data_IF_071153753985
#
_entry.id   IF_071153753985
#
_cell.length_a   1.000
_cell.length_b   1.000
_cell.length_c   1.000
_cell.angle_alpha   90.00
_cell.angle_beta   90.00
_cell.angle_gamma   90.00
#
_symmetry.space_group_name_H-M   'P 1'
#
loop_
_entity.id
_entity.type
_entity.pdbx_description
1 polymer ?
#
# COMPACT_ATOMS: atom_id res chain seq x y z
N UNK A 1 34.05 -37.50 38.64
CA UNK A 1 32.40 -36.93 38.45
C UNK A 1 32.72 -35.44 38.92
N UNK A 2 32.99 -35.16 39.95
CA UNK A 2 33.22 -33.74 40.02
C UNK A 2 33.51 -32.70 38.93
N UNK A 3 34.95 -32.91 38.90
CA UNK A 3 35.46 -32.36 37.51
C UNK A 3 34.88 -32.48 35.88
N UNK A 4 33.86 -33.26 35.66
CA UNK A 4 33.21 -33.44 34.57
C UNK A 4 32.04 -32.72 34.10
N UNK A 5 31.46 -32.50 35.66
CA UNK A 5 30.12 -31.73 36.20
C UNK A 5 30.46 -30.10 35.78
N UNK A 6 32.53 -29.91 35.77
CA UNK A 6 32.64 -28.58 36.10
C UNK A 6 32.76 -27.97 34.78
N UNK A 7 33.39 -29.09 33.99
CA UNK A 7 33.58 -29.09 32.40
C UNK A 7 32.27 -28.65 31.87
N UNK A 8 30.97 -29.27 31.75
CA UNK A 8 29.78 -29.12 31.23
C UNK A 8 29.18 -27.89 31.51
N UNK A 9 29.66 -27.29 33.09
CA UNK A 9 28.79 -25.99 33.10
C UNK A 9 29.73 -25.24 32.50
N UNK A 10 31.44 -25.16 32.49
CA UNK A 10 31.82 -24.12 31.42
C UNK A 10 31.11 -24.16 30.16
N UNK A 11 31.13 -25.30 29.75
CA UNK A 11 30.67 -25.21 28.47
C UNK A 11 29.35 -25.11 27.85
N UNK A 12 28.53 -25.29 28.82
CA UNK A 12 26.74 -25.03 28.89
C UNK A 12 26.49 -23.78 28.07
N UNK A 13 27.49 -22.58 28.41
CA UNK A 13 27.04 -21.20 27.82
C UNK A 13 27.48 -20.97 26.02
N UNK A 14 28.77 -22.42 25.86
CA UNK A 14 29.07 -22.13 24.55
C UNK A 14 28.02 -22.83 23.66
N UNK A 15 27.42 -24.22 24.72
CA UNK A 15 26.59 -25.25 23.89
C UNK A 15 25.19 -24.21 23.06
N UNK A 16 24.99 -23.49 24.59
CA UNK A 16 23.59 -23.06 24.28
C UNK A 16 23.67 -21.89 22.77
N UNK A 17 24.52 -21.07 23.09
CA UNK A 17 25.24 -20.31 22.11
C UNK A 17 25.12 -20.98 20.24
N UNK A 18 25.54 -22.23 20.61
CA UNK A 18 26.03 -23.12 19.12
C UNK A 18 24.22 -23.71 18.61
N UNK A 19 23.39 -24.20 20.05
CA UNK A 19 22.24 -24.61 19.67
C UNK A 19 21.69 -23.39 18.85
N UNK A 20 21.84 -22.25 19.44
CA UNK A 20 20.80 -21.35 19.35
C UNK A 20 20.73 -20.75 17.62
N UNK A 21 22.36 -20.84 17.36
CA UNK A 21 22.91 -20.25 16.04
C UNK A 21 22.57 -21.08 15.08
N UNK A 22 22.54 -22.74 15.12
CA UNK A 22 22.70 -23.89 14.01
C UNK A 22 21.17 -24.42 14.17
N UNK A 23 19.99 -24.70 15.42
CA UNK A 23 19.08 -24.93 15.37
C UNK A 23 17.56 -24.04 15.62
N UNK A 24 17.74 -22.81 16.12
CA UNK A 24 16.66 -21.59 16.25
C UNK A 24 16.89 -21.14 14.89
N UNK A 25 14.99 -21.50 14.05
CA UNK A 25 15.00 -20.60 12.94
C UNK A 25 14.44 -19.20 13.45
N UNK A 26 14.33 -18.73 12.82
CA UNK A 26 13.92 -16.86 12.42
C UNK A 26 12.00 -17.19 12.41
N UNK A 27 11.40 -17.11 12.77
CA UNK A 27 9.77 -17.10 13.04
C UNK A 27 9.30 -15.56 12.79
N UNK A 28 8.86 -15.23 11.54
CA UNK A 28 8.01 -14.13 11.58
C UNK A 28 6.64 -14.63 11.51
N UNK A 29 6.71 -13.05 12.48
CA UNK A 29 4.91 -12.74 12.43
C UNK A 29 4.32 -11.79 11.95
N UNK A 30 3.82 -11.57 11.14
CA UNK A 30 2.82 -10.47 11.07
C UNK A 30 1.42 -10.50 11.73
N UNK A 31 0.97 -9.29 12.47
CA UNK A 31 0.19 -9.38 12.88
C UNK A 31 -1.18 -8.20 12.58
N UNK A 32 -1.64 -8.55 11.85
CA UNK A 32 -2.74 -7.28 10.95
C UNK A 32 -3.41 -6.36 11.69
N UNK A 33 -3.32 -4.92 11.60
CA UNK A 33 -4.70 -4.16 11.60
C UNK A 33 -6.15 -4.74 11.16
N UNK A 34 -7.03 -4.55 11.73
CA UNK A 34 -8.33 -5.40 11.66
C UNK A 34 -8.91 -4.59 10.22
N UNK A 35 -7.90 -3.41 9.49
CA UNK A 35 -8.97 -2.35 8.06
C UNK A 35 -7.84 -2.80 7.69
N UNK A 36 -7.89 -2.34 6.05
CA UNK A 36 -7.00 -1.89 5.25
C UNK A 36 -7.75 -0.68 4.08
N UNK A 37 -7.00 0.21 4.28
CA UNK A 37 -7.57 1.29 3.23
C UNK A 37 -7.16 0.99 1.33
N UNK A 38 -7.96 1.48 0.91
CA UNK A 38 -8.21 1.33 -0.46
C UNK A 38 -8.41 2.84 -1.35
N UNK A 39 -7.37 2.80 -2.50
CA UNK A 39 -8.36 4.06 -3.10
C UNK A 39 -7.51 4.12 -4.47
N UNK A 40 -8.51 4.74 -5.46
CA UNK A 40 -8.16 4.40 -6.92
C UNK A 40 -8.07 5.80 -7.14
N UNK A 41 -7.22 6.49 -8.36
CA UNK A 41 -7.12 7.56 -8.38
C UNK A 41 -6.20 7.49 -10.17
N UNK A 42 -5.81 8.66 -10.49
CA UNK A 42 -5.03 9.15 -11.75
C UNK A 42 -3.84 8.02 -12.19
N UNK A 43 -3.42 7.95 -10.78
CA UNK A 43 -2.09 7.12 -11.04
C UNK A 43 -2.09 5.72 -10.30
N UNK A 44 -3.55 5.14 -10.72
CA UNK A 44 -4.11 3.84 -10.66
C UNK A 44 -3.96 3.19 -8.97
N UNK A 45 -4.08 1.98 -8.65
CA UNK A 45 -4.81 1.52 -7.21
C UNK A 45 -3.44 0.99 -6.13
N UNK A 46 -4.53 1.74 -5.05
CA UNK A 46 -3.67 1.98 -3.82
C UNK A 46 -4.21 1.20 -2.91
N UNK A 47 -3.18 0.34 -2.03
CA UNK A 47 -3.33 -0.26 -0.93
C UNK A 47 -2.57 0.14 -0.01
N UNK A 48 -3.34 0.10 1.47
CA UNK A 48 -2.47 0.55 2.68
C UNK A 48 -2.98 -0.59 3.98
N UNK A 49 -1.71 -0.83 4.10
CA UNK A 49 -1.66 -1.88 5.71
C UNK A 49 -1.14 -1.75 6.48
N UNK A 50 -1.76 -1.96 7.57
CA UNK A 50 -1.30 -1.71 8.97
C UNK A 50 -1.05 -3.03 9.79
N UNK A 51 -0.05 -3.22 10.34
CA UNK A 51 0.07 -4.16 11.30
C UNK A 51 1.47 -3.93 12.09
N UNK A 52 1.69 -5.08 12.73
CA UNK A 52 2.92 -5.90 13.63
C UNK A 52 3.85 -6.28 12.90
N UNK A 53 5.28 -6.39 12.64
CA UNK A 53 5.59 -7.46 12.56
C UNK A 53 6.56 -7.96 14.36
N UNK A 54 6.65 -9.29 14.24
CA UNK A 54 6.84 -10.09 15.33
C UNK A 54 8.12 -10.92 14.76
N UNK A 55 9.55 -10.83 15.45
CA UNK A 55 10.42 -11.85 15.11
C UNK A 55 10.68 -12.37 16.32
N UNK A 56 10.30 -13.88 16.17
CA UNK A 56 10.93 -14.97 17.25
C UNK A 56 12.11 -15.76 17.04
N UNK A 57 12.52 -15.81 18.03
CA UNK A 57 14.04 -16.64 17.98
C UNK A 57 15.22 -15.67 18.09
N UNK A 58 15.45 -15.13 17.05
CA UNK A 58 16.19 -14.02 16.58
C UNK A 58 15.86 -12.76 15.48
N UNK A 59 16.72 -12.25 15.41
CA UNK A 59 16.24 -10.72 15.11
C UNK A 59 16.28 -11.04 13.37
N UNK A 60 15.27 -10.20 12.31
CA UNK A 60 15.41 -10.18 11.53
C UNK A 60 15.52 -8.90 10.61
N UNK A 61 16.09 -9.08 9.37
CA UNK A 61 16.13 -7.53 8.39
C UNK A 61 14.87 -8.05 7.43
N UNK A 62 14.04 -7.22 7.52
CA UNK A 62 13.05 -7.15 6.73
C UNK A 62 13.16 -6.57 5.20
N UNK A 63 13.69 -6.27 4.30
CA UNK A 63 14.12 -6.66 2.97
C UNK A 63 12.80 -5.46 2.11
N UNK A 64 12.37 -6.36 2.10
CA UNK A 64 11.24 -6.07 0.82
C UNK A 64 10.02 -6.68 1.45
N UNK A 65 8.68 -5.67 1.27
CA UNK A 65 7.49 -6.40 1.91
C UNK A 65 6.48 -5.92 -0.01
N UNK A 66 5.97 -6.79 -0.40
CA UNK A 66 5.08 -6.71 -1.88
C UNK A 66 3.77 -7.43 -1.11
N UNK A 67 2.82 -6.58 -1.96
CA UNK A 67 1.34 -7.12 -2.13
C UNK A 67 0.85 -7.80 -3.31
N UNK A 68 0.05 -8.70 -3.50
CA UNK A 68 -1.04 -9.19 -4.80
C UNK A 68 -1.86 -8.84 -4.46
N UNK A 69 -2.67 -8.53 -4.93
CA UNK A 69 -3.85 -8.24 -4.83
C UNK A 69 -4.74 -9.22 -5.76
N UNK A 70 -5.64 -10.34 -5.50
CA UNK A 70 -6.09 -11.48 -6.92
C UNK A 70 -7.57 -11.12 -6.55
N UNK A 71 -8.61 -10.89 -7.72
CA UNK A 71 -10.00 -10.97 -8.25
C UNK A 71 -10.74 -12.20 -7.95
N UNK A 72 -11.59 -12.80 -7.25
CA UNK A 72 -11.61 -13.92 -7.00
C UNK A 72 -12.19 -14.60 -8.63
N UNK A 73 -13.35 -13.53 -9.18
CA UNK A 73 -14.00 -13.96 -10.46
C UNK A 73 -13.41 -14.53 -11.46
N UNK A 74 -12.60 -13.53 -11.86
CA UNK A 74 -11.71 -14.02 -13.22
C UNK A 74 -10.45 -14.04 -12.74
N UNK A 75 -9.54 -14.30 -11.86
CA UNK A 75 -8.53 -14.29 -11.19
C UNK A 75 -7.29 -13.33 -11.48
N UNK A 76 -7.49 -12.45 -11.70
CA UNK A 76 -7.00 -11.19 -12.10
C UNK A 76 -6.28 -10.78 -10.92
N UNK A 77 -4.77 -10.95 -11.41
CA UNK A 77 -4.08 -10.48 -10.67
C UNK A 77 -3.29 -9.06 -10.32
N UNK A 78 -3.16 -8.03 -9.59
CA UNK A 78 -2.59 -6.71 -9.26
C UNK A 78 -1.53 -6.50 -8.77
N UNK A 79 -0.19 -6.82 -8.66
CA UNK A 79 0.87 -6.91 -8.22
C UNK A 79 1.05 -5.33 -7.34
N UNK A 80 1.28 -5.62 -6.67
CA UNK A 80 1.89 -3.78 -6.08
C UNK A 80 2.98 -3.83 -5.11
N UNK A 81 3.69 -3.24 -4.92
CA UNK A 81 5.25 -3.07 -4.64
C UNK A 81 5.30 -1.75 -3.37
N UNK A 82 5.87 -2.12 -2.12
CA UNK A 82 6.41 -1.26 -1.30
C UNK A 82 6.54 -0.11 -1.71
N UNK A 83 5.89 1.01 -1.52
CA UNK A 83 6.39 2.57 -2.03
C UNK A 83 6.59 3.63 -0.71
N UNK A 84 5.77 3.62 0.38
CA UNK A 84 6.27 4.16 1.40
C UNK A 84 5.67 3.42 3.13
N UNK A 85 6.69 3.67 4.05
CA UNK A 85 5.81 3.74 5.53
C UNK A 85 5.21 4.95 5.28
N UNK A 86 3.92 4.90 6.06
CA UNK A 86 2.69 5.76 6.64
C UNK A 86 2.87 5.95 7.87
N UNK A 87 4.22 7.10 8.56
CA UNK A 87 3.89 7.36 9.70
C UNK A 87 2.34 7.92 10.18
N UNK A 88 2.22 7.52 11.28
CA UNK A 88 0.95 8.13 11.66
C UNK A 88 1.69 9.37 12.63
N UNK A 89 2.15 10.51 11.72
CA UNK A 89 2.69 11.62 13.09
C UNK A 89 1.15 12.77 13.24
N UNK A 90 1.05 12.45 14.63
CA UNK A 90 -0.18 13.38 15.19
C UNK A 90 0.14 14.90 15.35
N UNK A 91 1.08 15.24 13.88
CA UNK A 91 1.28 17.03 14.15
C UNK A 91 0.23 17.76 13.34
N UNK A 92 -0.76 18.41 14.25
CA UNK A 92 -1.56 19.49 13.74
C UNK A 92 -0.88 20.92 13.15
N UNK A 93 -0.96 20.78 11.82
CA UNK A 93 -0.59 22.38 11.48
C UNK A 93 -1.91 23.18 11.12
N UNK A 94 -2.41 23.91 11.93
CA UNK A 94 -3.87 24.36 11.40
C UNK A 94 -4.97 24.02 11.61
N UNK A 95 -4.59 22.50 12.81
CA UNK A 95 -5.58 22.21 13.01
C UNK A 95 -6.09 20.90 12.15
N UNK A 96 -5.44 20.74 10.99
CA UNK A 96 -5.08 19.53 10.64
C UNK A 96 -4.39 18.08 10.67
N UNK A 97 -4.59 17.51 10.62
CA UNK A 97 -3.66 16.23 11.20
C UNK A 97 -2.67 15.91 9.84
N UNK A 98 -1.54 15.99 9.81
CA UNK A 98 -0.54 15.95 8.67
C UNK A 98 0.06 14.65 8.78
N UNK A 99 -0.26 13.41 7.93
CA UNK A 99 0.41 11.98 8.08
C UNK A 99 1.72 12.44 6.99
N UNK A 100 2.81 11.75 7.24
CA UNK A 100 4.34 12.08 6.95
C UNK A 100 4.95 10.32 6.39
N UNK A 101 5.07 10.40 5.50
CA UNK A 101 5.10 9.48 4.53
C UNK A 101 6.95 9.21 4.30
N UNK A 102 7.27 8.09 4.58
CA UNK A 102 8.96 7.56 4.54
C UNK A 102 8.99 7.10 3.09
N UNK A 103 9.94 7.10 2.55
CA UNK A 103 10.55 6.05 1.30
C UNK A 103 10.87 4.49 1.79
N UNK A 104 9.98 3.79 1.59
CA UNK A 104 10.13 2.19 1.53
C UNK A 104 11.63 1.76 1.52
N UNK A 105 12.38 1.18 2.72
CA UNK A 105 13.68 0.71 3.40
C UNK A 105 13.67 -0.34 4.30
N UNK A 106 14.38 -1.46 3.76
CA UNK A 106 14.88 -2.36 4.61
C UNK A 106 14.83 -1.72 6.34
N UNK A 107 14.46 -2.79 7.24
CA UNK A 107 14.68 -2.19 9.03
C UNK A 107 14.56 -3.81 9.38
N UNK A 108 15.44 -3.40 10.43
CA UNK A 108 15.51 -4.69 11.83
C UNK A 108 14.58 -4.68 12.42
N UNK A 109 13.86 -5.62 12.41
CA UNK A 109 13.21 -6.45 13.86
C UNK A 109 13.83 -7.19 14.69
N UNK A 110 14.49 -6.86 15.99
CA UNK A 110 15.15 -7.08 17.35
C UNK A 110 13.91 -8.89 17.57
N UNK A 111 14.80 -9.78 17.94
CA UNK A 111 13.90 -11.02 18.67
C UNK A 111 13.27 -10.67 19.52
N UNK A 112 11.97 -11.33 19.67
CA UNK A 112 10.97 -10.63 20.69
C UNK A 112 10.65 -9.45 20.78
N UNK A 113 11.03 -8.10 19.96
CA UNK A 113 9.91 -7.38 19.74
C UNK A 113 8.86 -7.19 18.98
N UNK A 114 7.85 -5.98 18.96
CA UNK A 114 7.00 -5.37 18.41
C UNK A 114 7.33 -4.72 17.50
N UNK A 115 7.12 -4.67 15.89
CA UNK A 115 7.66 -3.52 15.03
C UNK A 115 6.61 -3.12 14.10
N UNK A 116 5.83 -2.10 14.60
CA UNK A 116 4.69 -1.30 13.89
C UNK A 116 4.93 -1.11 12.53
N UNK A 117 4.41 -1.36 11.79
CA UNK A 117 4.22 -1.12 10.11
C UNK A 117 3.05 -0.63 9.81
N UNK A 118 2.95 0.54 9.10
CA UNK A 118 1.66 1.01 8.32
C UNK A 118 2.39 1.64 6.65
N UNK A 119 2.05 0.45 5.71
CA UNK A 119 2.58 0.67 4.29
C UNK A 119 1.72 0.93 3.48
N UNK A 120 1.91 1.41 2.91
CA UNK A 120 1.38 1.63 1.36
C UNK A 120 1.80 1.25 0.09
N UNK A 121 0.98 0.73 -0.59
CA UNK A 121 1.88 -0.01 -2.17
C UNK A 121 1.10 0.61 -2.71
N UNK A 122 1.78 0.38 -4.25
CA UNK A 122 1.69 1.37 -5.07
C UNK A 122 1.69 0.37 -6.74
N UNK A 123 0.61 0.04 -7.41
CA UNK A 123 1.03 -0.31 -8.87
C UNK A 123 2.53 -0.49 -9.84
N UNK A 124 3.20 -1.23 -9.68
CA UNK A 124 4.65 -1.57 -9.84
C UNK A 124 4.91 -2.04 -11.54
N UNK A 125 3.69 -1.57 -12.69
CA UNK A 125 3.37 -1.61 -13.87
C UNK A 125 4.83 -0.30 -14.53
N UNK A 126 6.13 -0.14 -14.29
CA UNK A 126 6.23 1.00 -14.83
C UNK A 126 6.15 1.51 -16.53
N UNK A 127 5.85 1.16 -16.97
CA UNK A 127 5.25 1.19 -18.22
C UNK A 127 3.75 2.17 -18.32
N UNK A 128 2.65 1.73 -17.45
CA UNK A 128 1.71 1.65 -16.75
C UNK A 128 1.96 3.47 -16.34
N UNK A 129 2.71 3.53 -15.23
CA UNK A 129 3.37 4.69 -14.60
C UNK A 129 3.61 5.71 -15.35
N UNK A 130 4.53 5.29 -16.22
CA UNK A 130 5.09 6.71 -16.75
C UNK A 130 3.84 6.99 -17.46
N UNK A 131 3.01 6.14 -18.33
CA UNK A 131 2.31 6.43 -19.15
C UNK A 131 0.98 7.71 -18.30
N UNK A 132 0.62 7.11 -17.24
CA UNK A 132 0.12 8.24 -16.02
C UNK A 132 0.78 9.66 -15.87
N UNK A 133 1.91 9.47 -15.79
CA UNK A 133 2.72 10.63 -15.48
C UNK A 133 2.20 11.48 -16.61
N UNK A 134 2.27 11.00 -17.46
CA UNK A 134 2.17 11.66 -18.90
C UNK A 134 0.96 12.17 -19.46
N UNK A 135 -0.11 11.51 -18.85
CA UNK A 135 -1.49 12.05 -18.92
C UNK A 135 -1.52 13.05 -17.80
N UNK A 136 -1.09 13.28 -17.12
CA UNK A 136 -1.00 14.20 -16.10
C UNK A 136 -0.43 15.63 -16.28
N UNK A 137 0.51 14.98 -16.65
CA UNK A 137 1.28 16.35 -17.60
C UNK A 137 0.53 17.47 -18.80
N UNK A 138 0.01 16.73 -19.61
CA UNK A 138 -1.16 17.15 -20.12
C UNK A 138 -2.28 17.60 -19.71
N UNK A 139 -3.18 16.80 -18.87
CA UNK A 139 -4.23 17.24 -18.12
C UNK A 139 -4.05 18.39 -17.78
N UNK A 140 -2.83 18.97 -17.15
CA UNK A 140 -2.25 19.92 -16.10
C UNK A 140 -1.81 21.20 -17.34
N UNK A 141 -1.31 20.63 -18.61
CA UNK A 141 -1.00 21.71 -19.36
C UNK A 141 -2.58 22.20 -19.97
N UNK A 142 -3.10 21.58 -20.24
CA UNK A 142 -4.56 21.94 -20.64
C UNK A 142 -5.21 22.56 -19.39
N UNK A 143 -5.86 22.38 -18.32
CA UNK A 143 -6.14 23.28 -17.54
C UNK A 143 -5.15 24.84 -17.57
N UNK A 144 -3.99 24.93 -17.75
CA UNK A 144 -3.49 26.07 -17.60
C UNK A 144 -3.85 26.99 -19.15
N UNK A 145 -4.26 26.14 -19.56
CA UNK A 145 -5.21 26.86 -21.11
C UNK A 145 -6.10 26.81 -21.40
N UNK A 146 -6.89 26.00 -20.07
CA UNK A 146 -7.87 26.76 -20.41
C UNK A 146 -8.97 27.83 -19.68
N UNK A 147 -7.98 27.98 -18.10
CA UNK A 147 -8.16 28.80 -17.05
C UNK A 147 -8.21 30.00 -17.62
N UNK A 148 -9.47 30.85 -17.68
CA UNK A 148 -9.62 32.16 -17.56
C UNK A 148 -9.71 32.83 -16.30
N UNK A 149 -9.71 33.93 -16.35
CA UNK A 149 -9.71 34.70 -14.86
C UNK A 149 -11.01 34.66 -14.05
N UNK A 150 -12.00 34.89 -15.34
CA UNK A 150 -13.70 34.84 -14.78
C UNK A 150 -14.24 33.51 -14.82
N UNK A 151 -13.65 32.58 -14.81
CA UNK A 151 -14.29 31.13 -14.85
C UNK A 151 -14.69 30.81 -13.85
N UNK A 152 -15.78 30.15 -13.29
CA UNK A 152 -16.02 29.66 -12.23
C UNK A 152 -15.36 28.14 -12.10
N UNK A 153 -15.51 27.39 -11.01
CA UNK A 153 -15.12 26.01 -10.53
C UNK A 153 -16.17 25.39 -11.79
N UNK A 154 -17.34 25.10 -11.89
CA UNK A 154 -17.70 24.83 -12.95
C UNK A 154 -17.28 25.09 -14.62
N UNK A 155 -17.36 25.91 -14.51
CA UNK A 155 -17.22 26.67 -16.40
C UNK A 155 -15.77 25.90 -16.39
N UNK A 156 -14.83 26.12 -15.78
CA UNK A 156 -13.59 25.11 -15.89
C UNK A 156 -13.83 23.66 -16.15
N UNK A 157 -14.10 22.89 -15.07
CA UNK A 157 -14.60 21.81 -14.93
C UNK A 157 -15.03 21.09 -16.06
N UNK A 158 -16.33 21.63 -17.14
CA UNK A 158 -16.79 21.34 -17.71
C UNK A 158 -15.87 21.38 -18.95
N UNK A 159 -15.32 22.85 -19.44
CA UNK A 159 -14.33 22.64 -20.65
C UNK A 159 -13.28 21.88 -20.76
N UNK A 160 -13.05 21.50 -19.58
CA UNK A 160 -11.93 20.19 -19.04
C UNK A 160 -12.36 19.04 -19.45
N UNK A 161 -13.72 18.71 -19.31
CA UNK A 161 -14.49 17.78 -19.71
C UNK A 161 -14.59 17.36 -20.88
N UNK A 162 -14.94 18.16 -21.72
CA UNK A 162 -15.05 18.88 -22.93
C UNK A 162 -13.93 18.84 -23.78
N UNK A 163 -12.75 18.17 -23.67
CA UNK A 163 -11.77 17.91 -24.50
C UNK A 163 -11.36 16.51 -24.54
N UNK A 164 -10.72 16.71 -25.47
CA UNK A 164 -10.24 15.18 -26.36
C UNK A 164 -9.13 14.46 -25.72
N UNK A 165 -8.43 15.52 -24.51
CA UNK A 165 -7.47 14.42 -24.30
C UNK A 165 -8.00 14.16 -22.94
N UNK A 166 -8.98 14.80 -21.98
CA UNK A 166 -9.41 14.66 -20.87
C UNK A 166 -10.15 13.25 -21.07
N UNK A 167 -11.27 12.92 -22.04
CA UNK A 167 -11.85 12.18 -22.67
C UNK A 167 -11.15 10.60 -22.67
N UNK A 168 -9.89 10.52 -23.40
CA UNK A 168 -9.14 9.97 -23.93
C UNK A 168 -8.48 9.47 -22.38
N UNK A 169 -8.49 10.23 -21.73
CA UNK A 169 -7.61 8.85 -20.21
C UNK A 169 -8.61 8.96 -19.41
N UNK A 170 -9.82 9.49 -19.64
CA UNK A 170 -10.79 8.64 -18.81
C UNK A 170 -11.02 7.41 -19.34
N UNK A 171 -11.10 7.36 -20.52
CA UNK A 171 -11.55 5.96 -21.35
C UNK A 171 -10.62 5.18 -20.61
N UNK A 172 -9.09 5.35 -21.10
CA UNK A 172 -7.54 4.59 -20.60
C UNK A 172 -7.79 4.41 -18.92
N UNK A 173 -7.73 4.90 -18.54
CA UNK A 173 -8.19 4.90 -16.92
C UNK A 173 -9.04 3.62 -16.26
N UNK A 174 -10.59 4.24 -17.31
CA UNK A 174 -11.48 3.22 -17.04
C UNK A 174 -11.42 1.64 -17.46
N UNK A 175 -10.52 1.28 -18.77
CA UNK A 175 -10.40 0.43 -18.90
C UNK A 175 -9.32 -0.39 -18.37
N UNK A 176 -8.37 0.42 -17.55
CA UNK A 176 -7.36 -0.27 -16.86
C UNK A 176 -7.96 -0.55 -15.17
N UNK A 177 -8.83 -0.09 -14.87
CA UNK A 177 -10.07 0.06 -13.58
C UNK A 177 -10.13 -1.23 -12.94
N UNK A 178 -9.25 -1.71 -11.99
CA UNK A 178 -8.84 -3.13 -11.33
C UNK A 178 -10.24 -3.47 -10.20
N UNK A 179 -10.66 -1.92 -9.13
CA UNK A 179 -11.35 -2.41 -8.35
C UNK A 179 -13.19 -2.52 -8.70
N UNK A 180 -13.28 -3.79 -9.07
CA UNK A 180 -14.83 -4.13 -9.41
C UNK A 180 -15.58 -4.65 -8.38
N UNK A 181 -16.52 -4.58 -8.41
CA UNK A 181 -17.14 -5.72 -7.55
C UNK A 181 -17.14 -6.82 -7.23
N UNK A 182 -16.68 -7.12 -6.42
CA UNK A 182 -16.05 -8.87 -6.31
C UNK A 182 -15.69 -9.32 -4.62
N UNK A 183 -15.30 -10.27 -4.40
CA UNK A 183 -14.70 -10.54 -3.47
C UNK A 183 -12.74 -11.00 -4.06
N UNK A 184 -12.10 -10.61 -3.05
CA UNK A 184 -10.73 -10.34 -3.14
C UNK A 184 -9.93 -10.80 -2.24
N UNK A 185 -8.50 -11.67 -3.05
CA UNK A 185 -8.03 -12.09 -2.03
C UNK A 185 -6.12 -10.86 -2.03
N UNK A 186 -6.07 -10.78 -0.61
CA UNK A 186 -4.87 -10.09 -0.47
C UNK A 186 -3.46 -11.51 -0.39
N UNK A 187 -2.74 -11.04 -0.98
CA UNK A 187 -1.51 -11.80 -0.48
C UNK A 187 0.12 -10.78 -0.39
N UNK A 188 -0.23 -11.16 0.93
CA UNK A 188 1.36 -10.19 1.76
C UNK A 188 2.12 -11.22 1.55
N UNK A 189 3.82 -10.62 0.85
CA UNK A 189 4.95 -11.27 1.12
C UNK A 189 5.92 -10.71 1.93
N UNK A 190 6.57 -10.86 2.47
CA UNK A 190 7.65 -10.12 3.60
C UNK A 190 9.09 -10.92 3.09
N UNK A 191 9.82 -10.53 2.33
CA UNK A 191 11.34 -11.28 2.45
C UNK A 191 12.55 -10.41 3.67
N UNK A 192 12.92 -11.48 3.71
CA UNK A 192 13.62 -11.02 5.05
C UNK A 192 15.14 -12.23 5.01
N UNK A 193 16.02 -11.65 5.32
CA UNK A 193 17.54 -11.93 5.44
C UNK A 193 17.96 -12.91 4.29
N UNK A 194 17.59 -12.10 3.03
CA UNK A 194 18.25 -12.55 2.12
C UNK A 194 17.28 -13.17 1.18
N UNK A 195 16.80 -14.18 1.01
CA UNK A 195 16.10 -14.74 0.21
C UNK A 195 14.85 -15.38 0.99
N UNK A 196 14.22 -15.47 2.42
CA UNK A 196 13.54 -16.20 3.30
C UNK A 196 12.65 -14.96 2.82
N UNK A 197 11.15 -15.51 2.70
CA UNK A 197 10.07 -15.46 2.32
C UNK A 197 8.88 -15.74 3.40
N UNK A 198 7.92 -14.93 3.69
CA UNK A 198 6.80 -15.21 4.55
C UNK A 198 5.70 -14.49 3.97
N UNK A 199 4.41 -15.82 4.15
CA UNK A 199 3.03 -15.17 2.90
C UNK A 199 1.72 -15.36 4.30
N UNK A 200 0.94 -14.08 4.19
CA UNK A 200 0.18 -14.11 4.36
C UNK A 200 -1.69 -13.37 3.76
N UNK A 201 -2.27 -13.86 4.14
CA UNK A 201 -3.14 -14.10 3.05
C UNK A 201 -4.53 -13.81 3.84
N UNK A 202 -5.29 -12.69 2.87
CA UNK A 202 -6.40 -11.98 3.83
C UNK A 202 -8.11 -11.30 2.33
N UNK A 203 -8.63 -11.82 2.98
CA UNK A 203 -10.02 -11.85 2.23
C UNK A 203 -10.99 -9.96 2.49
N UNK A 204 -11.64 -9.63 1.56
CA UNK A 204 -12.02 -8.43 1.88
C UNK A 204 -12.96 -8.58 0.59
N UNK A 205 -14.36 -7.94 0.54
CA UNK A 205 -15.44 -7.48 -0.25
C UNK A 205 -15.45 -6.16 -1.00
N UNK A 206 -15.38 -5.74 -2.18
CA UNK A 206 -15.92 -4.80 -2.35
C UNK A 206 -17.43 -4.81 -3.51
N UNK A 207 -18.36 -3.99 -2.68
CA UNK A 207 -19.58 -4.20 -3.18
C UNK A 207 -20.11 -3.31 -4.20
N UNK A 208 -21.34 -3.23 -5.47
CA UNK A 208 -21.58 -2.46 -6.29
C UNK A 208 -21.33 -1.39 -6.45
N UNK A 209 -21.82 -0.30 -4.93
CA UNK A 209 -21.72 1.02 -4.64
C UNK A 209 -20.46 1.35 -4.41
N UNK A 210 -20.10 0.53 -4.10
CA UNK A 210 -18.17 1.09 -3.96
C UNK A 210 -17.27 1.21 -4.81
N UNK A 211 -17.83 0.17 -5.67
CA UNK A 211 -17.15 0.00 -7.07
C UNK A 211 -17.63 1.26 -8.26
N UNK A 212 -18.37 1.61 -8.17
CA UNK A 212 -18.75 2.92 -8.48
C UNK A 212 -18.67 4.12 -7.75
N UNK A 213 -18.34 4.20 -6.68
CA UNK A 213 -17.49 5.19 -5.60
C UNK A 213 -16.23 5.58 -6.54
N UNK A 214 -15.20 4.13 -6.54
CA UNK A 214 -13.95 3.99 -7.04
C UNK A 214 -13.38 4.60 -8.50
N UNK A 215 -14.81 4.11 -9.68
CA UNK A 215 -14.92 4.74 -10.28
C UNK A 215 -14.82 6.49 -10.94
N UNK A 216 -15.68 6.90 -9.81
CA UNK A 216 -16.26 8.13 -9.68
C UNK A 216 -14.59 8.72 -9.40
N UNK A 217 -14.02 8.42 -8.68
CA UNK A 217 -12.66 8.89 -8.47
C UNK A 217 -11.27 9.21 -9.59
N UNK A 218 -11.35 8.22 -10.18
CA UNK A 218 -11.27 8.84 -11.39
C UNK A 218 -11.42 10.46 -12.49
N UNK A 219 -12.48 10.59 -12.37
CA UNK A 219 -13.27 11.78 -12.67
C UNK A 219 -12.35 13.04 -12.02
N UNK A 220 -12.75 13.05 -10.25
CA UNK A 220 -12.61 13.79 -9.23
C UNK A 220 -10.75 13.68 -9.69
N UNK A 221 -10.27 13.18 -9.79
CA UNK A 221 -8.75 12.74 -9.96
C UNK A 221 -8.32 13.68 -11.09
N UNK A 222 -8.70 13.34 -12.29
CA UNK A 222 -8.36 14.04 -13.49
C UNK A 222 -8.62 16.09 -13.31
N UNK A 223 -9.71 16.30 -12.88
CA UNK A 223 -10.11 17.22 -12.08
C UNK A 223 -9.48 18.18 -10.92
N UNK A 224 -8.83 17.30 -10.53
CA UNK A 224 -8.08 17.71 -8.49
C UNK A 224 -7.29 19.18 -9.32
N UNK A 225 -6.47 19.52 -10.42
CA UNK A 225 -5.59 20.22 -10.74
C UNK A 225 -6.08 21.69 -10.85
N UNK A 226 -7.58 22.02 -11.22
CA UNK A 226 -9.14 22.92 -11.25
C UNK A 226 -9.14 22.80 -9.72
N UNK A 227 -9.19 22.27 -9.06
CA UNK A 227 -10.09 22.05 -7.50
C UNK A 227 -8.79 22.96 -6.55
N UNK A 228 -7.48 22.37 -6.96
CA UNK A 228 -6.00 23.15 -6.19
C UNK A 228 -6.11 24.40 -6.93
N UNK A 229 -6.36 24.96 -7.77
CA UNK A 229 -6.36 26.30 -8.22
C UNK A 229 -7.55 27.30 -7.83
N UNK A 230 -9.06 26.76 -7.70
CA UNK A 230 -9.78 26.99 -6.69
C UNK A 230 -9.83 27.19 -5.24
N UNK A 231 -8.82 26.37 -4.67
CA UNK A 231 -8.51 26.04 -3.19
C UNK A 231 -9.81 25.03 -2.96
N UNK A 232 -10.43 24.04 -3.69
CA UNK A 232 -11.32 23.29 -2.94
C UNK A 232 -10.42 22.00 -3.11
N UNK A 233 -10.71 21.52 -1.95
CA UNK A 233 -10.71 20.24 -1.55
C UNK A 233 -11.06 18.73 -2.64
N UNK A 234 -9.65 18.27 -2.82
CA UNK A 234 -10.26 16.89 -4.05
C UNK A 234 -11.10 15.62 -2.78
N UNK A 235 -12.47 15.49 -2.96
CA UNK A 235 -12.41 14.53 -2.00
C UNK A 235 -12.94 13.16 -2.70
N UNK A 236 -11.75 12.17 -2.68
CA UNK A 236 -11.50 11.11 -2.84
C UNK A 236 -12.17 9.69 -2.53
N UNK A 237 -12.56 8.80 -2.72
CA UNK A 237 -13.48 7.78 -1.87
C UNK A 237 -12.18 6.38 -1.59
N UNK A 238 -12.33 6.31 -0.69
CA UNK A 238 -11.15 6.16 0.28
C UNK A 238 -11.68 4.81 1.64
N UNK A 239 -12.39 3.91 1.07
CA UNK A 239 -13.26 2.64 2.47
C UNK A 239 -12.19 2.85 2.76
N UNK A 240 -12.30 2.13 4.34
CA UNK A 240 -11.79 1.38 5.19
C UNK A 240 -12.22 0.46 5.38
N UNK A 241 -11.88 -1.16 4.59
CA UNK A 241 -12.57 -2.43 4.97
C UNK A 241 -12.14 -3.00 6.06
N UNK A 242 -12.92 -4.04 6.66
CA UNK A 242 -12.43 -5.05 7.37
C UNK A 242 -12.18 -6.26 6.19
N UNK A 243 -11.12 -6.91 6.70
CA UNK A 243 -10.74 -8.38 5.73
C UNK A 243 -10.80 -9.50 7.28
N UNK A 244 -10.76 -10.49 6.51
CA UNK A 244 -10.45 -11.94 7.23
C UNK A 244 -9.07 -12.81 6.78
N UNK A 245 -9.00 -12.54 8.02
CA UNK A 245 -7.49 -13.82 7.57
C UNK A 245 -7.86 -15.03 6.61
N UNK A 246 -7.64 -15.25 5.87
CA UNK A 246 -7.35 -16.72 5.09
C UNK A 246 -6.33 -17.66 5.26
N UNK A 247 -6.65 -18.25 5.80
CA UNK A 247 -5.96 -19.80 6.03
C UNK A 247 -5.39 -20.75 4.85
N UNK A 248 -6.50 -20.52 4.05
CA UNK A 248 -5.86 -20.91 2.71
C UNK A 248 -6.50 -22.95 2.59
N UNK A 249 -7.70 -22.74 3.20
CA UNK A 249 -8.49 -24.48 3.51
C UNK A 249 -9.30 -24.39 2.44
#
# INVERSE_FOLDING_TARGET
IATAIAILALLQPWIIKLWDRFFRKIHLNFIPTAKIKLYYNRSGAYVYLGGVIESKNKAAIVKDIAVKVIRKKDKAELPLDWSSFVVPVFQSVGGNPVTTSEIARPFKVESGSLYPVFVEFVSTNTQENSRLAEIYSEIAAEIRNIMQPNFTIEEAKNTLAGSNNYRNFRDELLQSFYWRADEYVIVLTITYNDTKTQQYRFKFNIDANEAAAFKGNIEKSLQCGVDEIYRVPTNLFCPQKEFIVDDGK
#
